data_IF_248751427782
#
_entry.id   IF_248751427782
#
_cell.length_a   1.000
_cell.length_b   1.000
_cell.length_c   1.000
_cell.angle_alpha   90.00
_cell.angle_beta   90.00
_cell.angle_gamma   90.00
#
_symmetry.space_group_name_H-M   'P 1'
#
loop_
_entity.id
_entity.type
_entity.pdbx_description
1 polymer ?
#
# COMPACT_ATOMS: atom_id res chain seq x y z
N UNK A 1 8.84 -38.05 -19.01
CA UNK A 1 8.16 -36.66 -17.78
C UNK A 1 8.46 -38.27 -16.83
N UNK A 2 9.33 -38.17 -15.69
CA UNK A 2 9.06 -38.83 -14.86
C UNK A 2 10.01 -38.73 -13.48
N UNK A 3 11.15 -38.08 -13.64
CA UNK A 3 12.25 -38.20 -12.75
C UNK A 3 11.21 -36.73 -11.39
N UNK A 4 11.39 -35.65 -12.67
CA UNK A 4 10.68 -34.43 -11.53
C UNK A 4 9.59 -34.89 -10.55
N UNK A 5 9.11 -35.58 -10.78
CA UNK A 5 7.47 -35.63 -10.08
C UNK A 5 7.71 -37.00 -8.96
N UNK A 6 8.75 -37.72 -9.44
CA UNK A 6 9.35 -38.67 -8.12
C UNK A 6 10.27 -38.36 -7.00
N UNK A 7 10.99 -36.78 -7.27
CA UNK A 7 11.99 -36.26 -6.63
C UNK A 7 10.98 -35.59 -5.44
N UNK A 8 9.79 -34.52 -6.19
CA UNK A 8 8.86 -33.82 -5.36
C UNK A 8 8.25 -35.32 -4.33
N UNK A 9 7.64 -35.65 -4.83
CA UNK A 9 6.93 -37.03 -4.14
C UNK A 9 7.84 -37.61 -2.90
N UNK A 10 8.72 -38.06 -3.04
CA UNK A 10 9.92 -38.20 -2.09
C UNK A 10 10.19 -37.42 -0.66
N UNK A 11 10.40 -35.86 -1.65
CA UNK A 11 10.67 -35.12 -0.82
C UNK A 11 9.53 -35.12 0.15
N UNK A 12 8.40 -34.53 0.12
CA UNK A 12 6.99 -34.47 0.30
C UNK A 12 6.72 -35.33 1.39
N UNK A 13 7.31 -36.44 1.00
CA UNK A 13 6.83 -38.10 1.54
C UNK A 13 7.32 -37.82 3.08
N UNK A 14 8.50 -37.50 2.68
CA UNK A 14 9.34 -37.46 4.34
C UNK A 14 9.68 -36.88 4.75
N UNK A 15 9.47 -35.45 4.54
CA UNK A 15 9.32 -34.31 5.31
C UNK A 15 8.18 -33.54 5.91
N UNK A 16 6.77 -34.33 5.18
CA UNK A 16 5.81 -34.52 6.00
C UNK A 16 5.38 -35.48 6.99
N UNK A 17 6.27 -36.16 6.71
CA UNK A 17 6.19 -37.93 7.69
C UNK A 17 7.18 -37.54 9.06
N UNK A 18 8.12 -36.56 8.82
CA UNK A 18 8.71 -35.90 10.31
C UNK A 18 8.04 -35.23 10.66
N UNK A 19 7.59 -34.17 9.94
CA UNK A 19 6.74 -33.04 10.91
C UNK A 19 5.18 -33.92 11.30
N UNK A 20 4.50 -34.84 10.88
CA UNK A 20 3.26 -35.50 11.60
C UNK A 20 3.96 -36.43 12.58
N UNK A 21 5.02 -37.07 12.53
CA UNK A 21 6.10 -38.06 13.30
C UNK A 21 6.38 -37.16 14.94
N UNK A 22 7.60 -35.90 14.80
CA UNK A 22 7.56 -35.02 15.99
C UNK A 22 5.93 -34.27 16.27
N UNK A 23 4.87 -34.12 15.65
CA UNK A 23 4.06 -33.47 16.16
C UNK A 23 2.77 -34.68 16.71
N UNK A 24 3.31 -35.83 16.65
CA UNK A 24 2.94 -36.66 17.32
C UNK A 24 3.18 -37.38 18.49
N UNK A 25 4.66 -37.65 18.12
CA UNK A 25 5.33 -38.29 19.37
C UNK A 25 6.32 -37.05 20.47
N UNK A 26 6.61 -36.08 19.78
CA UNK A 26 6.87 -34.75 20.92
C UNK A 26 8.28 -35.09 21.00
N UNK A 27 8.95 -34.29 21.99
CA UNK A 27 10.22 -34.49 22.88
C UNK A 27 10.05 -35.41 23.97
N UNK A 28 9.26 -36.86 23.80
CA UNK A 28 8.83 -37.73 24.50
C UNK A 28 9.85 -38.41 25.63
N UNK A 29 10.94 -38.82 24.56
CA UNK A 29 12.63 -38.92 24.50
C UNK A 29 13.80 -38.41 24.66
N UNK A 30 13.54 -36.88 24.49
CA UNK A 30 14.73 -36.06 24.26
C UNK A 30 15.14 -35.60 26.06
N UNK A 31 16.57 -36.35 25.78
CA UNK A 31 17.21 -35.68 27.46
C UNK A 31 17.10 -34.23 27.50
N UNK A 32 16.42 -33.60 29.12
CA UNK A 32 16.54 -32.25 28.99
C UNK A 32 17.66 -31.52 28.79
N UNK A 33 17.91 -31.04 27.57
CA UNK A 33 19.13 -29.99 27.77
C UNK A 33 18.70 -28.78 27.83
N UNK A 34 18.96 -28.79 29.41
CA UNK A 34 18.78 -27.68 30.30
C UNK A 34 20.12 -26.32 29.29
N UNK A 35 19.41 -25.33 29.22
CA UNK A 35 20.49 -24.37 28.33
C UNK A 35 20.34 -22.69 29.73
N UNK A 36 21.58 -22.85 30.12
CA UNK A 36 21.80 -22.28 31.17
C UNK A 36 21.68 -20.59 30.88
N UNK A 37 21.59 -20.28 29.75
CA UNK A 37 21.61 -19.08 28.85
C UNK A 37 19.99 -18.64 27.91
N UNK A 38 19.23 -19.48 28.22
CA UNK A 38 18.26 -19.10 27.41
C UNK A 38 17.16 -17.59 27.57
N UNK A 39 17.36 -17.66 29.22
CA UNK A 39 16.83 -15.88 29.62
C UNK A 39 17.72 -14.71 29.11
N UNK A 40 19.01 -15.00 28.58
CA UNK A 40 19.94 -14.17 28.28
C UNK A 40 19.12 -14.04 26.97
N UNK A 41 19.51 -14.93 25.79
CA UNK A 41 19.48 -14.93 24.53
C UNK A 41 17.73 -14.62 24.13
N UNK A 42 17.33 -14.98 25.34
CA UNK A 42 15.72 -14.31 24.98
C UNK A 42 15.42 -12.76 25.10
N UNK A 43 16.40 -12.45 26.45
CA UNK A 43 16.41 -10.89 26.63
C UNK A 43 17.30 -9.87 25.69
N UNK A 44 18.34 -10.69 24.77
CA UNK A 44 18.87 -10.01 23.72
C UNK A 44 18.19 -10.06 22.58
N UNK A 45 17.01 -11.17 22.42
CA UNK A 45 16.30 -11.63 21.18
C UNK A 45 14.97 -10.07 21.35
N UNK A 46 14.70 -9.71 22.39
CA UNK A 46 13.36 -9.29 22.98
C UNK A 46 14.19 -7.30 22.53
N UNK A 47 15.63 -7.17 22.84
CA UNK A 47 16.13 -5.88 22.74
C UNK A 47 16.11 -5.32 21.43
N UNK A 48 16.66 -6.58 20.92
CA UNK A 48 17.09 -6.51 19.17
C UNK A 48 14.96 -5.92 18.78
N UNK A 49 14.41 -7.26 18.68
CA UNK A 49 13.17 -6.73 18.45
C UNK A 49 12.63 -5.67 19.05
N UNK A 50 13.14 -4.81 20.21
CA UNK A 50 12.32 -3.65 20.62
C UNK A 50 13.34 -2.36 19.82
N UNK A 51 14.68 -2.52 19.34
CA UNK A 51 14.92 -1.59 18.61
C UNK A 51 14.84 -1.59 17.52
N UNK A 52 14.51 -2.55 16.93
CA UNK A 52 13.58 -2.78 15.10
C UNK A 52 12.63 -1.74 15.34
N UNK A 53 11.48 -2.14 16.64
CA UNK A 53 10.29 -1.61 16.52
C UNK A 53 10.45 -0.02 16.42
N UNK A 54 11.46 0.49 16.83
CA UNK A 54 11.42 1.81 17.89
C UNK A 54 12.39 2.60 16.10
N UNK A 55 13.12 1.85 15.47
CA UNK A 55 13.87 1.90 14.22
C UNK A 55 12.57 2.23 13.30
N UNK A 56 11.80 1.32 12.97
CA UNK A 56 10.73 1.57 11.74
C UNK A 56 9.63 2.63 12.26
N UNK A 57 9.36 2.74 13.62
CA UNK A 57 8.65 3.51 14.58
C UNK A 57 9.18 5.28 13.55
N UNK A 58 10.51 5.64 14.16
CA UNK A 58 11.39 6.73 13.29
C UNK A 58 11.06 6.65 11.86
N UNK A 59 11.16 5.74 11.09
CA UNK A 59 11.41 5.52 9.93
C UNK A 59 10.00 5.99 9.79
N UNK A 60 8.55 5.56 10.18
CA UNK A 60 7.46 6.18 9.72
C UNK A 60 7.20 7.43 10.10
N UNK A 61 8.07 8.18 11.20
CA UNK A 61 7.90 9.73 11.57
C UNK A 61 8.52 10.54 10.34
N UNK A 62 10.00 10.41 10.24
CA UNK A 62 10.70 11.04 9.21
C UNK A 62 9.98 11.29 7.88
N UNK A 63 8.87 9.81 7.62
CA UNK A 63 8.41 10.42 5.93
C UNK A 63 7.43 11.03 6.41
N UNK A 64 6.44 11.23 7.47
CA UNK A 64 5.15 11.51 7.47
C UNK A 64 5.30 12.77 8.05
N UNK A 65 6.62 13.12 8.29
CA UNK A 65 7.39 14.57 8.52
C UNK A 65 7.16 15.09 7.09
N UNK A 66 8.09 14.15 6.25
CA UNK A 66 8.52 14.73 4.83
C UNK A 66 7.59 14.45 3.88
N UNK A 67 6.45 14.13 4.10
CA UNK A 67 5.20 13.85 3.17
C UNK A 67 4.50 15.18 3.45
N UNK A 68 4.35 15.77 5.35
CA UNK A 68 3.42 17.00 5.90
C UNK A 68 4.16 18.39 5.08
N UNK A 69 5.32 18.24 5.08
CA UNK A 69 6.21 19.06 4.14
C UNK A 69 5.75 19.40 2.64
N UNK A 70 5.91 17.90 2.03
CA UNK A 70 5.60 18.33 0.95
C UNK A 70 3.85 18.63 0.46
N UNK A 71 3.14 18.85 1.27
CA UNK A 71 2.06 18.79 1.35
C UNK A 71 1.56 20.68 1.24
N UNK A 72 2.49 21.05 2.48
CA UNK A 72 2.10 21.99 2.36
C UNK A 72 2.75 23.17 1.64
N UNK A 73 3.59 22.65 0.94
CA UNK A 73 4.18 23.43 -0.37
C UNK A 73 2.95 23.44 -1.20
N UNK A 74 2.03 22.13 -1.74
CA UNK A 74 0.92 22.46 -2.41
C UNK A 74 -0.08 23.23 -2.10
N UNK A 75 -0.17 23.29 -0.89
CA UNK A 75 -1.72 24.28 -0.54
C UNK A 75 -1.09 25.68 -0.38
N UNK A 76 0.01 25.78 -0.34
CA UNK A 76 0.88 27.15 -0.37
C UNK A 76 0.78 27.54 -2.14
N UNK A 77 0.52 26.69 -3.30
CA UNK A 77 0.88 27.18 -4.14
C UNK A 77 -0.26 28.14 -4.47
N UNK A 78 0.13 29.43 -5.08
CA UNK A 78 -0.93 30.35 -5.58
C UNK A 78 -1.46 29.72 -6.94
N UNK A 79 -2.81 29.39 -7.18
CA UNK A 79 -3.54 29.66 -8.02
C UNK A 79 -3.39 30.96 -9.26
N UNK A 80 -3.17 31.94 -9.13
CA UNK A 80 -3.11 32.54 -9.77
C UNK A 80 -4.52 33.62 -10.21
N UNK A 81 -4.85 34.76 -10.52
CA UNK A 81 -6.42 35.09 -10.54
C UNK A 81 -7.05 34.97 -12.27
N UNK A 82 -5.90 34.95 -12.63
CA UNK A 82 -5.81 34.77 -14.10
C UNK A 82 -5.82 33.19 -14.90
N UNK A 83 -7.32 33.20 -15.74
CA UNK A 83 -7.44 31.75 -16.37
C UNK A 83 -6.25 31.15 -17.14
N UNK A 84 -5.07 31.80 -17.40
CA UNK A 84 -3.42 31.27 -17.73
C UNK A 84 -3.41 30.89 -16.97
N UNK A 85 -3.09 31.47 -15.88
CA UNK A 85 -2.48 30.99 -14.65
C UNK A 85 -2.88 29.64 -14.10
N UNK A 86 -4.03 30.07 -14.16
CA UNK A 86 -4.61 28.40 -13.49
C UNK A 86 -4.70 27.88 -14.52
N UNK A 87 -4.54 27.68 -15.65
CA UNK A 87 -4.01 26.33 -16.73
C UNK A 87 -2.79 25.95 -16.32
N UNK A 88 -1.49 27.21 -16.34
CA UNK A 88 -0.10 26.54 -16.28
C UNK A 88 -0.27 26.10 -15.14
N UNK A 89 -1.02 25.97 -13.73
CA UNK A 89 -0.79 26.07 -12.67
C UNK A 89 -1.89 23.88 -12.55
N UNK A 90 -2.31 24.07 -12.80
CA UNK A 90 -3.52 22.77 -13.51
C UNK A 90 -2.27 21.62 -14.20
N UNK A 91 -1.75 22.18 -15.21
CA UNK A 91 -0.51 21.49 -16.17
C UNK A 91 0.51 20.79 -15.04
N UNK A 92 0.84 21.32 -14.13
CA UNK A 92 2.42 21.33 -12.57
C UNK A 92 1.78 20.21 -12.17
N UNK A 93 0.07 20.42 -11.83
CA UNK A 93 -0.18 19.36 -10.48
C UNK A 93 -0.41 18.40 -11.30
N UNK A 94 -1.01 18.21 -12.98
CA UNK A 94 -1.39 17.09 -13.39
C UNK A 94 0.28 16.05 -13.55
N UNK A 95 1.35 16.99 -14.17
CA UNK A 95 2.60 16.41 -13.87
C UNK A 95 3.15 15.70 -12.72
N UNK A 96 2.52 16.13 -11.99
CA UNK A 96 3.13 16.21 -10.05
C UNK A 96 1.86 14.35 -9.72
N UNK A 97 0.86 14.46 -10.31
CA UNK A 97 -0.06 13.24 -10.42
C UNK A 97 0.04 12.07 -11.03
N UNK A 98 0.81 12.56 -12.24
CA UNK A 98 1.46 11.69 -13.43
C UNK A 98 2.51 10.85 -12.42
N UNK A 99 3.65 11.81 -12.38
CA UNK A 99 4.71 10.75 -11.34
C UNK A 99 4.36 10.28 -10.56
N UNK A 100 3.60 11.01 -9.03
CA UNK A 100 3.50 10.52 -7.86
C UNK A 100 2.10 9.51 -8.05
N UNK A 101 2.78 8.31 -8.40
CA UNK A 101 1.42 7.17 -8.42
C UNK A 101 0.88 6.98 -6.35
N UNK A 102 -0.07 6.37 -6.53
CA UNK A 102 -0.43 6.00 -5.36
C UNK A 102 -0.43 4.94 -5.07
N UNK A 103 0.16 4.58 -3.65
CA UNK A 103 0.67 2.97 -2.89
C UNK A 103 -0.64 2.42 -2.65
N UNK A 104 -0.70 1.23 -3.08
CA UNK A 104 -1.78 0.13 -2.34
C UNK A 104 -1.31 -0.27 -0.80
N UNK A 105 -2.57 0.05 -0.15
CA UNK A 105 -3.27 0.16 0.65
C UNK A 105 -2.99 -1.65 1.57
N UNK A 106 -2.48 -2.32 0.71
CA UNK A 106 -1.83 -3.29 1.60
C UNK A 106 -0.08 -2.99 2.27
N UNK A 107 0.35 -2.39 1.80
CA UNK A 107 1.67 -1.71 2.74
C UNK A 107 1.57 -1.03 3.57
N UNK A 108 0.42 -1.00 4.84
CA UNK A 108 -0.03 -0.41 5.54
C UNK A 108 0.08 0.91 6.03
N UNK A 109 0.74 1.28 7.07
CA UNK A 109 0.94 2.89 7.35
C UNK A 109 1.92 3.69 6.22
N UNK A 110 2.68 2.74 5.90
CA UNK A 110 3.23 3.78 4.71
C UNK A 110 2.81 4.30 3.80
N UNK A 111 1.92 3.32 3.17
CA UNK A 111 0.77 3.64 2.32
C UNK A 111 -0.16 4.86 2.60
N UNK A 112 -0.40 4.80 4.08
CA UNK A 112 -1.31 5.70 4.26
C UNK A 112 -0.42 6.91 4.53
N UNK A 113 0.37 6.88 5.15
CA UNK A 113 1.29 8.09 5.04
C UNK A 113 1.40 9.31 3.18
N UNK A 114 2.07 7.95 2.91
CA UNK A 114 2.22 8.48 1.41
C UNK A 114 1.18 9.07 0.29
N UNK A 115 0.24 8.47 0.38
CA UNK A 115 -1.22 8.95 -0.37
C UNK A 115 -1.78 9.73 0.30
N UNK A 116 -0.89 10.67 1.01
CA UNK A 116 -1.75 12.19 1.81
C UNK A 116 -0.95 12.91 0.79
N UNK A 117 0.03 12.82 0.08
CA UNK A 117 0.55 14.03 -0.82
C UNK A 117 -0.32 13.60 -2.28
N UNK A 118 -0.41 12.41 -3.15
CA UNK A 118 -1.18 12.66 -4.43
C UNK A 118 -2.52 13.05 -4.16
N UNK A 119 -3.21 12.67 -2.94
CA UNK A 119 -4.30 13.09 -2.58
C UNK A 119 -4.58 14.83 -2.05
N UNK A 120 -3.63 15.51 -1.74
CA UNK A 120 -3.41 16.59 -1.83
C UNK A 120 -3.50 17.26 -3.54
N UNK A 121 -2.30 16.90 -3.71
CA UNK A 121 -2.54 17.24 -5.08
C UNK A 121 -3.68 17.79 -5.95
N UNK A 122 -4.48 16.18 -5.66
CA UNK A 122 -5.82 15.91 -7.17
C UNK A 122 -6.54 16.98 -6.15
N UNK A 123 -6.75 17.33 -4.74
CA UNK A 123 -7.72 18.28 -4.38
C UNK A 123 -7.32 19.68 -4.74
N UNK A 124 -5.73 20.47 -4.81
CA UNK A 124 -5.49 21.58 -5.15
C UNK A 124 -5.98 21.65 -6.92
N UNK A 125 -6.09 20.43 -7.83
CA UNK A 125 -6.43 20.68 -8.70
C UNK A 125 -7.57 20.80 -8.94
N UNK A 126 -8.56 20.19 -8.29
CA UNK A 126 -9.92 20.11 -8.20
C UNK A 126 -10.36 21.88 -8.09
N UNK A 127 -9.74 22.78 -6.95
CA UNK A 127 -9.84 23.69 -6.46
C UNK A 127 -9.35 25.08 -7.88
N UNK A 128 -8.27 24.41 -8.57
CA UNK A 128 -8.31 25.03 -9.73
C UNK A 128 -9.46 24.78 -10.82
N UNK A 129 -9.99 23.38 -10.85
CA UNK A 129 -11.60 23.56 -11.60
C UNK A 129 -12.54 24.28 -11.21
N UNK A 130 -12.88 24.37 -9.76
CA UNK A 130 -13.45 25.50 -9.02
C UNK A 130 -13.41 27.35 -9.16
N UNK A 131 -12.33 27.64 -9.71
CA UNK A 131 -11.67 28.97 -9.49
C UNK A 131 -12.20 29.03 -11.19
N UNK A 132 -11.62 28.21 -12.18
CA UNK A 132 -12.30 28.41 -13.54
C UNK A 132 -13.91 28.38 -13.87
N UNK A 133 -14.46 27.42 -12.89
CA UNK A 133 -15.82 28.07 -13.00
C UNK A 133 -16.42 28.98 -12.53
N UNK A 134 -15.93 29.56 -11.39
CA UNK A 134 -16.30 30.90 -11.08
C UNK A 134 -16.22 32.03 -11.96
N UNK A 135 -14.88 32.22 -12.34
CA UNK A 135 -14.32 32.73 -13.87
C UNK A 135 -14.89 32.90 -14.82
N UNK A 136 -16.37 31.43 -15.07
CA UNK A 136 -16.81 31.78 -16.41
C UNK A 136 -15.64 31.33 -17.24
N UNK A 137 -15.01 30.67 -17.35
CA UNK A 137 -13.73 30.26 -18.61
C UNK A 137 -14.57 29.54 -19.26
N UNK A 138 -13.90 29.08 -20.65
CA UNK A 138 -13.96 28.44 -21.40
C UNK A 138 -15.09 26.87 -21.02
N UNK A 139 -16.31 26.63 -21.53
CA UNK A 139 -16.70 25.45 -20.80
C UNK A 139 -16.02 23.96 -21.16
N UNK A 140 -15.49 24.26 -22.61
CA UNK A 140 -14.76 23.16 -23.21
C UNK A 140 -13.29 22.48 -22.55
N UNK A 141 -13.09 23.77 -21.82
CA UNK A 141 -11.61 24.04 -21.09
C UNK A 141 -11.67 23.14 -19.54
N UNK A 142 -12.91 23.38 -18.81
CA UNK A 142 -12.81 22.80 -17.89
C UNK A 142 -13.58 21.86 -18.25
N UNK A 143 -14.63 21.22 -18.95
CA UNK A 143 -14.60 19.93 -19.08
C UNK A 143 -13.20 18.88 -19.72
N UNK A 144 -12.80 19.32 -20.39
CA UNK A 144 -11.04 18.50 -20.64
C UNK A 144 -10.88 18.27 -18.80
N UNK A 145 -10.66 19.10 -18.53
CA UNK A 145 -9.65 19.40 -17.01
C UNK A 145 -10.78 18.17 -16.20
N UNK A 146 -11.92 18.35 -16.23
CA UNK A 146 -12.93 17.64 -15.07
C UNK A 146 -12.86 16.24 -15.52
N UNK A 147 -12.66 15.67 -17.06
CA UNK A 147 -12.16 14.40 -17.28
C UNK A 147 -10.73 14.06 -17.27
N UNK A 148 -9.88 14.80 -16.69
CA UNK A 148 -8.79 14.49 -15.89
C UNK A 148 -8.46 14.17 -15.04
N UNK A 149 -9.31 14.87 -13.93
CA UNK A 149 -9.50 15.05 -12.67
C UNK A 149 -10.10 13.40 -12.28
N UNK A 150 -11.61 13.21 -13.12
CA UNK A 150 -11.96 12.16 -13.04
C UNK A 150 -11.08 10.57 -13.32
N UNK A 151 -10.06 10.82 -14.12
CA UNK A 151 -9.32 9.73 -14.90
C UNK A 151 -8.95 9.44 -13.48
N UNK A 152 -7.56 10.55 -13.03
CA UNK A 152 -6.76 10.73 -12.10
C UNK A 152 -7.70 9.65 -10.24
N UNK A 153 -8.83 10.20 -10.40
CA UNK A 153 -9.86 9.48 -8.94
C UNK A 153 -9.55 8.26 -9.71
N UNK A 154 -10.19 7.57 -10.29
CA UNK A 154 -10.26 5.96 -11.20
C UNK A 154 -9.01 5.57 -10.55
N UNK A 155 -7.74 6.13 -11.15
CA UNK A 155 -6.63 5.81 -11.25
C UNK A 155 -6.38 5.32 -9.82
N UNK A 156 -6.07 6.41 -8.80
CA UNK A 156 -5.90 6.50 -7.76
C UNK A 156 -6.93 5.46 -6.98
N UNK A 157 -8.06 5.10 -6.98
CA UNK A 157 -8.83 4.05 -6.35
C UNK A 157 -8.41 2.17 -6.84
N UNK A 158 -8.21 2.05 -8.31
CA UNK A 158 -7.71 0.56 -8.71
C UNK A 158 -6.24 0.87 -8.14
N UNK A 159 -5.09 1.67 -7.99
CA UNK A 159 -3.82 1.17 -7.19
C UNK A 159 -3.88 1.32 -5.97
N UNK A 160 -4.77 2.00 -4.97
CA UNK A 160 -5.30 1.46 -3.93
C UNK A 160 -5.49 0.37 -3.14
N UNK A 161 -6.92 0.61 -3.59
CA UNK A 161 -7.42 -1.03 -3.82
C UNK A 161 -7.59 -2.53 -4.99
N UNK A 162 -6.96 -2.12 -5.77
CA UNK A 162 -7.29 -3.26 -6.75
C UNK A 162 -6.41 -4.57 -6.33
N UNK A 163 -5.62 -4.30 -5.65
CA UNK A 163 -4.70 -5.88 -4.87
C UNK A 163 -5.99 -6.62 -4.25
N UNK A 164 -7.17 -5.90 -3.63
CA UNK A 164 -8.36 -6.84 -2.94
C UNK A 164 -9.51 -7.07 -3.86
N UNK A 165 -9.28 -6.40 -4.68
CA UNK A 165 -9.86 -7.46 -6.00
C UNK A 165 -10.46 -8.73 -6.25
N UNK A 166 -9.10 -9.24 -6.46
CA UNK A 166 -8.91 -10.52 -6.32
C UNK A 166 -9.65 -11.14 -5.53
N UNK A 167 -8.77 -11.72 -4.56
CA UNK A 167 -9.39 -12.63 -2.98
C UNK A 167 -11.43 -11.89 -2.86
N UNK A 168 -11.64 -10.73 -3.17
CA UNK A 168 -13.13 -10.61 -2.96
C UNK A 168 -13.68 -11.05 -4.42
N UNK A 169 -13.21 -11.23 -5.63
CA UNK A 169 -14.31 -12.27 -6.57
C UNK A 169 -14.02 -13.62 -6.49
N UNK A 170 -12.95 -14.00 -5.25
CA UNK A 170 -12.35 -15.59 -4.98
C UNK A 170 -13.87 -15.95 -4.00
N UNK A 171 -14.25 -15.23 -3.30
CA UNK A 171 -15.24 -15.37 -2.15
C UNK A 171 -16.34 -14.84 -3.01
N UNK A 172 -17.11 -14.14 -3.75
CA UNK A 172 -18.14 -14.33 -4.53
C UNK A 172 -18.35 -15.51 -5.33
N UNK A 173 -17.49 -15.90 -5.95
CA UNK A 173 -17.81 -17.07 -6.75
C UNK A 173 -17.65 -18.46 -5.88
N UNK A 174 -16.90 -18.74 -4.67
CA UNK A 174 -17.34 -19.40 -3.61
C UNK A 174 -18.77 -19.09 -2.84
N UNK A 175 -19.29 -18.34 -2.61
CA UNK A 175 -20.64 -18.02 -2.35
C UNK A 175 -21.64 -18.39 -3.17
N UNK A 176 -21.32 -18.31 -4.54
CA UNK A 176 -22.55 -18.43 -5.70
C UNK A 176 -22.43 -20.12 -6.05
N UNK A 177 -21.37 -20.74 -5.54
CA UNK A 177 -20.77 -22.47 -5.56
C UNK A 177 -21.70 -23.38 -4.40
N UNK A 178 -21.73 -22.54 -3.80
CA UNK A 178 -22.34 -22.94 -2.24
C UNK A 178 -23.89 -22.76 -2.20
N UNK A 179 -24.17 -21.51 -2.69
CA UNK A 179 -25.73 -21.38 -2.76
C UNK A 179 -26.47 -21.96 -3.79
N UNK A 180 -25.73 -22.41 -4.87
CA UNK A 180 -26.21 -23.38 -5.97
C UNK A 180 -25.48 -24.76 -6.66
N UNK A 181 -25.28 -25.38 -4.45
CA UNK A 181 -24.93 -26.94 -4.96
C UNK A 181 -25.96 -27.43 -3.65
#
# INVERSE_FOLDING_TARGET
>A
MGIFFNSLKRQFGRDTGKVISNTIYGNSHATPYREVNKDKIELENKKIAMQKSNGERQDLYLLDAAVIGAVDQIILLDIGGDEKEIVKASLSLEMQLAVNKWMSHHKGKIAAIRNKYPDAVLKKYEQCIEELEFLKANDDRIFKMKKVAAKYKKIGLIQQYGFFAIPALLVIVLLIVITFS
#
